data_IF_761106099873
#
_entry.id   IF_761106099873
#
_cell.length_a   1.000
_cell.length_b   1.000
_cell.length_c   1.000
_cell.angle_alpha   90.00
_cell.angle_beta   90.00
_cell.angle_gamma   90.00
#
_symmetry.space_group_name_H-M   'P 1'
#
loop_
_entity.id
_entity.type
_entity.pdbx_description
1 polymer ?
#
# COMPACT_ATOMS: atom_id res chain seq x y z
N UNK A 1 30.02 2.25 15.11
CA UNK A 1 31.50 1.92 15.78
C UNK A 1 31.31 1.66 17.17
N UNK A 2 31.14 0.54 18.31
CA UNK A 2 31.03 0.81 20.12
C UNK A 2 31.92 1.42 20.31
N UNK A 3 32.01 2.86 21.39
CA UNK A 3 33.06 2.70 21.67
C UNK A 3 32.98 2.06 23.33
N UNK A 4 34.06 1.23 24.11
CA UNK A 4 33.92 0.99 25.13
C UNK A 4 33.73 2.00 26.49
N UNK A 5 32.32 2.74 25.69
CA UNK A 5 31.82 3.34 27.33
C UNK A 5 30.92 2.69 28.50
N UNK A 6 30.79 2.63 29.32
CA UNK A 6 29.29 2.08 30.05
C UNK A 6 28.50 2.11 30.11
N UNK A 7 27.54 2.98 28.40
CA UNK A 7 26.13 3.60 28.37
C UNK A 7 25.33 3.30 26.94
N UNK A 8 26.52 2.16 26.57
CA UNK A 8 25.65 1.44 25.06
C UNK A 8 25.30 1.91 24.33
N UNK A 9 25.81 3.57 24.34
CA UNK A 9 25.64 4.81 23.61
C UNK A 9 26.15 4.39 21.74
N UNK A 10 25.09 4.52 21.47
CA UNK A 10 25.92 3.93 19.29
C UNK A 10 26.87 5.46 19.04
N UNK A 11 27.97 5.29 18.54
CA UNK A 11 28.95 6.14 17.79
C UNK A 11 29.46 6.28 16.86
N UNK A 12 29.26 7.13 15.51
CA UNK A 12 30.21 7.13 14.22
C UNK A 12 31.14 7.81 14.48
N UNK A 13 32.50 7.05 13.51
CA UNK A 13 33.53 7.68 13.44
C UNK A 13 33.53 7.91 11.79
N UNK A 14 33.86 9.11 11.64
CA UNK A 14 33.88 9.75 10.34
C UNK A 14 35.59 10.71 10.52
N UNK A 15 36.85 9.75 9.75
CA UNK A 15 37.74 10.26 9.70
C UNK A 15 38.48 10.18 11.34
N UNK A 16 38.84 11.36 11.43
CA UNK A 16 39.44 11.42 13.53
C UNK A 16 37.94 11.74 14.11
N UNK A 17 37.30 12.45 13.38
CA UNK A 17 36.17 13.02 14.28
C UNK A 17 35.60 11.23 14.74
N UNK A 18 35.08 11.59 16.48
CA UNK A 18 33.51 10.80 16.59
C UNK A 18 32.33 11.36 17.41
N UNK A 19 31.45 11.13 16.69
CA UNK A 19 29.96 11.89 17.23
C UNK A 19 28.74 10.82 18.01
N UNK A 20 28.60 11.10 18.85
CA UNK A 20 26.89 10.18 19.03
C UNK A 20 26.08 10.14 18.03
N UNK A 21 25.54 8.76 17.97
CA UNK A 21 24.32 8.92 17.13
C UNK A 21 22.90 9.14 17.98
N UNK A 22 22.98 9.10 19.29
CA UNK A 22 22.51 8.57 20.21
C UNK A 22 20.91 9.53 20.00
N UNK A 23 20.54 10.79 19.65
CA UNK A 23 19.91 11.14 18.44
C UNK A 23 19.15 11.03 17.38
N UNK A 24 20.02 10.49 16.38
CA UNK A 24 19.70 9.77 15.62
C UNK A 24 18.73 8.49 15.51
N UNK A 25 19.30 7.78 16.29
CA UNK A 25 18.75 6.86 16.71
C UNK A 25 17.06 5.94 17.11
N UNK A 26 16.49 5.76 16.38
CA UNK A 26 15.06 5.70 17.05
C UNK A 26 14.73 4.61 18.23
N UNK A 27 15.24 3.82 17.99
CA UNK A 27 15.40 2.48 19.65
C UNK A 27 16.75 1.77 19.83
N UNK A 28 17.27 1.46 20.66
CA UNK A 28 18.30 0.30 21.06
C UNK A 28 17.84 -0.81 20.08
N UNK A 29 19.32 -1.44 19.86
CA UNK A 29 19.69 -2.49 19.55
C UNK A 29 20.57 -3.73 19.80
N UNK A 30 20.49 -4.96 19.87
CA UNK A 30 21.11 -5.91 20.50
C UNK A 30 22.60 -5.52 20.45
N UNK A 31 23.51 -5.96 21.37
CA UNK A 31 24.60 -5.79 21.57
C UNK A 31 25.78 -6.36 20.04
N UNK A 32 25.25 -7.29 19.58
CA UNK A 32 25.71 -7.86 18.01
C UNK A 32 25.24 -7.56 16.71
N UNK A 33 24.37 -6.06 16.95
CA UNK A 33 24.17 -5.21 15.87
C UNK A 33 25.03 -4.07 15.68
N UNK A 34 24.88 -3.40 14.68
CA UNK A 34 25.17 -2.15 14.36
C UNK A 34 24.88 -1.68 13.71
N UNK A 35 24.36 0.07 13.87
CA UNK A 35 23.57 1.10 13.31
C UNK A 35 24.84 1.60 12.20
N UNK A 36 24.54 1.53 10.88
CA UNK A 36 24.99 1.69 9.58
C UNK A 36 24.37 2.14 8.96
N UNK A 37 25.07 3.55 8.14
CA UNK A 37 24.16 4.54 7.10
C UNK A 37 24.41 3.65 5.69
N UNK A 38 23.34 4.28 5.35
CA UNK A 38 23.05 3.77 3.85
C UNK A 38 24.35 3.79 2.90
N UNK A 39 25.19 4.96 2.55
CA UNK A 39 26.25 5.08 2.31
C UNK A 39 27.45 4.13 2.37
N UNK A 40 27.53 3.75 3.82
CA UNK A 40 28.55 3.21 4.40
C UNK A 40 28.54 1.44 3.81
N UNK A 41 27.76 1.41 2.72
CA UNK A 41 27.34 -0.31 2.72
C UNK A 41 26.81 -0.30 0.94
N UNK A 42 26.51 0.87 0.33
CA UNK A 42 26.59 1.13 -0.27
C UNK A 42 27.57 1.35 -1.83
N UNK A 43 27.66 0.57 -2.69
CA UNK A 43 28.60 1.24 -3.62
C UNK A 43 27.86 2.47 -4.64
N UNK A 44 26.93 2.36 -5.11
CA UNK A 44 26.00 3.47 -5.72
C UNK A 44 24.62 4.01 -4.71
N UNK A 45 24.62 5.21 -4.86
CA UNK A 45 23.01 5.72 -4.37
C UNK A 45 22.68 6.32 -5.24
N UNK A 46 22.11 6.18 -6.66
CA UNK A 46 21.60 7.36 -7.33
C UNK A 46 19.93 7.24 -7.60
N UNK A 47 19.59 8.03 -8.78
CA UNK A 47 17.94 8.26 -9.28
C UNK A 47 17.79 8.17 -10.51
N UNK A 48 16.91 7.06 -11.15
CA UNK A 48 16.73 7.22 -12.18
C UNK A 48 16.73 8.44 -13.10
N UNK A 49 16.19 8.44 -14.34
CA UNK A 49 16.24 9.73 -15.28
C UNK A 49 15.02 9.56 -16.31
N UNK A 50 14.48 10.20 -16.73
CA UNK A 50 13.02 10.37 -17.46
C UNK A 50 13.63 10.63 -18.98
N UNK A 51 13.23 9.75 -19.74
CA UNK A 51 14.08 10.53 -21.42
C UNK A 51 13.53 11.66 -21.88
N UNK A 52 14.02 12.17 -22.79
CA UNK A 52 13.71 13.77 -23.45
C UNK A 52 12.63 13.48 -24.09
N UNK A 53 11.62 14.50 -24.18
CA UNK A 53 10.54 13.78 -24.90
C UNK A 53 9.04 13.40 -23.93
N UNK A 54 9.51 12.57 -22.55
CA UNK A 54 8.43 12.31 -21.84
C UNK A 54 7.94 11.24 -22.42
N UNK A 55 6.38 11.46 -22.17
CA UNK A 55 5.85 10.51 -22.80
C UNK A 55 5.88 9.93 -24.04
N UNK A 56 6.31 10.75 -25.50
CA UNK A 56 6.73 10.45 -26.91
C UNK A 56 7.76 9.91 -26.61
N UNK A 57 8.77 9.47 -26.04
CA UNK A 57 9.76 8.36 -26.25
C UNK A 57 9.23 6.82 -25.47
N UNK A 58 7.89 6.82 -25.29
CA UNK A 58 8.03 5.32 -24.42
C UNK A 58 7.15 5.01 -25.89
N UNK A 59 7.65 3.46 -26.29
CA UNK A 59 7.51 2.59 -27.22
C UNK A 59 6.42 1.34 -26.56
N UNK A 60 5.87 0.68 -27.69
CA UNK A 60 4.55 -0.30 -27.08
C UNK A 60 5.54 -1.53 -26.66
N UNK A 61 6.99 -1.95 -27.30
CA UNK A 61 7.83 -2.83 -26.96
C UNK A 61 9.50 -2.27 -27.14
N UNK A 62 10.12 -3.14 -26.40
CA UNK A 62 11.42 -2.67 -25.99
C UNK A 62 12.30 -2.80 -24.55
N UNK A 63 12.93 -1.89 -23.85
CA UNK A 63 13.42 -1.79 -22.39
C UNK A 63 12.39 -1.72 -21.88
N UNK A 64 12.41 -2.07 -20.41
CA UNK A 64 11.29 -2.14 -19.43
C UNK A 64 11.72 -0.84 -18.87
N UNK A 65 10.91 0.34 -18.37
CA UNK A 65 10.89 1.65 -17.55
C UNK A 65 10.37 1.27 -16.80
N UNK A 66 10.96 1.42 -15.74
CA UNK A 66 9.83 1.63 -14.11
C UNK A 66 9.53 2.86 -13.81
N UNK A 67 8.26 3.26 -12.88
CA UNK A 67 8.04 4.39 -12.29
C UNK A 67 7.77 4.15 -11.11
N UNK A 68 7.78 5.02 -10.27
CA UNK A 68 7.57 5.01 -8.80
C UNK A 68 5.76 3.74 -8.85
N UNK A 69 4.99 4.00 -9.61
CA UNK A 69 4.25 3.07 -9.37
C UNK A 69 4.10 1.29 -9.74
N UNK A 70 5.56 1.22 -10.31
CA UNK A 70 6.00 -0.28 -10.64
C UNK A 70 6.97 -0.86 -9.15
N UNK A 71 6.97 0.02 -8.31
CA UNK A 71 7.53 -0.44 -7.02
C UNK A 71 6.31 -0.46 -5.96
N UNK A 72 6.23 -1.93 -5.83
CA UNK A 72 4.97 -2.08 -5.18
C UNK A 72 4.60 -2.27 -3.30
N UNK A 73 6.02 -2.18 -3.05
CA UNK A 73 6.41 -2.45 -1.93
C UNK A 73 7.10 -3.93 -1.27
N UNK A 74 7.69 -3.64 -0.48
CA UNK A 74 8.41 -4.44 0.08
C UNK A 74 9.34 -5.00 -0.95
N UNK A 75 9.58 -6.07 -0.97
CA UNK A 75 10.87 -6.74 -2.13
C UNK A 75 10.34 -6.68 -3.57
N UNK A 76 8.74 -6.19 -4.10
CA UNK A 76 7.86 -6.53 -5.16
C UNK A 76 8.04 -5.43 -6.21
N UNK A 77 8.24 -5.76 -7.12
CA UNK A 77 8.24 -5.06 -8.42
C UNK A 77 6.63 -5.26 -9.36
N UNK A 78 5.82 -4.75 -9.94
CA UNK A 78 4.87 -4.70 -10.38
C UNK A 78 4.84 -4.34 -11.91
N UNK A 79 5.28 -5.75 -12.82
CA UNK A 79 5.57 -5.44 -14.00
C UNK A 79 4.72 -5.44 -15.51
N UNK A 80 3.10 -5.42 -14.86
CA UNK A 80 1.93 -5.85 -15.41
C UNK A 80 1.83 -4.57 -15.91
N UNK A 81 2.49 -3.42 -15.84
CA UNK A 81 2.02 -1.63 -16.89
C UNK A 81 3.11 -0.97 -16.88
N UNK A 82 3.72 -1.78 -17.47
CA UNK A 82 5.50 -1.35 -17.63
C UNK A 82 5.57 -0.77 -19.34
N UNK A 83 5.85 0.49 -18.98
CA UNK A 83 6.56 1.38 -19.73
C UNK A 83 7.86 0.66 -20.54
N UNK A 84 7.93 0.87 -22.26
CA UNK A 84 9.18 0.34 -22.47
C UNK A 84 9.73 1.82 -23.57
N UNK A 85 11.50 1.91 -23.34
CA UNK A 85 11.74 2.52 -24.31
C UNK A 85 12.63 1.45 -25.63
N UNK A 86 13.51 2.41 -26.25
CA UNK A 86 13.75 1.91 -27.20
C UNK A 86 15.82 1.59 -26.72
N UNK A 87 16.34 0.84 -27.53
CA UNK A 87 17.55 0.36 -26.81
C UNK A 87 19.02 1.75 -27.07
N UNK A 88 18.57 2.31 -28.22
CA UNK A 88 19.47 3.66 -28.28
C UNK A 88 19.06 4.44 -26.72
N UNK A 89 18.22 4.77 -26.65
CA UNK A 89 17.61 5.44 -25.28
C UNK A 89 18.63 5.13 -24.05
N UNK A 90 18.07 3.38 -23.63
CA UNK A 90 18.59 2.74 -22.90
C UNK A 90 20.14 2.79 -22.57
N UNK A 91 20.98 2.57 -23.48
CA UNK A 91 22.37 2.68 -23.45
C UNK A 91 23.01 4.15 -23.88
N UNK A 92 22.17 4.97 -23.90
CA UNK A 92 22.88 5.83 -24.84
C UNK A 92 22.17 7.29 -23.22
N UNK A 93 21.11 7.88 -23.74
CA UNK A 93 21.00 9.01 -22.52
C UNK A 93 20.66 8.36 -21.06
N UNK A 94 19.47 6.93 -20.99
CA UNK A 94 19.73 6.83 -19.74
C UNK A 94 20.69 5.79 -18.97
N UNK A 95 21.78 5.31 -19.49
CA UNK A 95 23.08 4.79 -19.39
C UNK A 95 23.37 4.67 -17.76
N UNK A 96 23.04 6.01 -16.88
CA UNK A 96 23.23 6.30 -15.92
C UNK A 96 22.11 5.49 -14.42
N UNK A 97 20.89 5.39 -15.30
CA UNK A 97 19.99 4.67 -14.67
C UNK A 97 19.60 3.52 -14.92
N UNK A 98 20.70 2.60 -15.59
CA UNK A 98 20.55 1.00 -15.94
C UNK A 98 20.14 0.04 -14.19
N UNK A 99 19.60 -0.18 -14.33
CA UNK A 99 19.10 -1.47 -13.44
C UNK A 99 20.09 -2.63 -13.19
N UNK A 100 20.68 -3.26 -11.78
CA UNK A 100 21.07 -4.44 -12.19
C UNK A 100 20.41 -5.24 -11.26
N UNK A 101 20.92 -6.37 -11.30
CA UNK A 101 20.30 -6.99 -10.41
C UNK A 101 20.87 -7.06 -8.95
N UNK A 102 20.15 -7.23 -8.23
CA UNK A 102 19.93 -6.76 -6.53
C UNK A 102 20.23 -5.38 -6.05
N UNK A 103 19.68 -4.63 -7.15
CA UNK A 103 19.40 -3.29 -7.00
C UNK A 103 18.44 -3.18 -6.31
N UNK A 104 18.56 -2.71 -5.21
CA UNK A 104 16.95 -2.11 -4.06
C UNK A 104 16.90 -0.85 -4.28
N UNK A 105 15.57 -0.57 -4.88
CA UNK A 105 14.56 0.67 -5.13
C UNK A 105 14.19 0.81 -4.10
N UNK A 106 13.79 2.77 -4.18
CA UNK A 106 13.24 2.80 -3.23
C UNK A 106 12.38 4.55 -3.71
N UNK A 107 11.12 4.53 -3.83
CA UNK A 107 10.48 5.61 -4.67
C UNK A 107 10.31 6.92 -3.76
N UNK A 108 10.73 7.90 -4.54
CA UNK A 108 11.21 9.20 -3.64
C UNK A 108 10.57 10.37 -4.29
N UNK A 109 9.82 10.06 -4.93
CA UNK A 109 8.14 11.22 -5.36
C UNK A 109 7.14 10.35 -5.53
N UNK A 110 5.79 11.15 -5.35
CA UNK A 110 4.59 10.24 -5.26
C UNK A 110 4.33 9.47 -4.02
N UNK A 111 4.29 8.11 -4.04
CA UNK A 111 4.16 7.36 -2.64
C UNK A 111 5.31 7.43 -2.42
N UNK A 112 6.28 8.02 -0.88
CA UNK A 112 7.35 8.16 -0.75
C UNK A 112 7.56 6.81 0.12
N UNK A 113 8.70 6.14 0.10
CA UNK A 113 9.02 5.33 0.78
C UNK A 113 9.05 3.63 0.29
N UNK A 114 8.13 3.31 -0.72
CA UNK A 114 8.01 1.97 -1.37
C UNK A 114 9.95 1.29 -1.77
N UNK A 115 9.95 -0.01 -1.37
CA UNK A 115 10.86 -0.24 -1.76
C UNK A 115 10.88 -1.65 -2.50
N UNK A 116 11.37 -2.35 -3.58
CA UNK A 116 11.62 -3.46 -4.28
C UNK A 116 13.14 -3.85 -4.74
N UNK A 117 13.06 -5.30 -4.79
CA UNK A 117 14.76 -5.84 -5.38
C UNK A 117 13.92 -6.06 -6.45
N UNK A 118 15.69 -5.74 -7.42
CA UNK A 118 15.42 -6.31 -9.01
C UNK A 118 16.13 -7.17 -8.99
N UNK A 119 15.40 -8.40 -9.27
CA UNK A 119 15.64 -9.74 -9.52
C UNK A 119 16.37 -9.62 -11.30
N UNK A 120 17.43 -10.97 -11.34
CA UNK A 120 18.05 -11.36 -12.81
C UNK A 120 16.87 -11.41 -13.98
N UNK A 121 15.69 -11.90 -13.52
CA UNK A 121 14.71 -12.31 -14.45
C UNK A 121 14.07 -10.90 -14.61
N UNK A 122 14.14 -10.05 -14.27
CA UNK A 122 13.53 -8.78 -14.99
C UNK A 122 14.11 -7.97 -15.52
N UNK A 123 15.33 -7.69 -15.85
CA UNK A 123 16.19 -7.04 -16.61
C UNK A 123 15.99 -7.69 -18.51
N UNK A 124 16.15 -6.35 -19.20
CA UNK A 124 16.68 -5.44 -18.75
C UNK A 124 15.62 -4.54 -18.72
N UNK A 125 16.07 -3.12 -17.60
CA UNK A 125 15.52 -2.39 -17.09
C UNK A 125 15.74 -0.71 -16.41
N UNK A 126 15.15 -0.15 -17.09
CA UNK A 126 15.55 1.55 -16.47
C UNK A 126 14.63 1.92 -15.33
N UNK A 127 15.22 3.08 -14.70
CA UNK A 127 13.68 3.76 -13.59
C UNK A 127 13.81 5.00 -14.07
N UNK A 128 12.70 5.75 -14.08
CA UNK A 128 12.48 7.36 -14.06
C UNK A 128 12.92 8.36 -12.44
N UNK A 129 12.86 9.24 -13.08
CA UNK A 129 13.63 9.75 -12.00
C UNK A 129 12.27 9.68 -10.59
N UNK A 130 11.66 9.59 -10.17
CA UNK A 130 10.96 9.42 -9.04
C UNK A 130 11.09 7.91 -7.95
N UNK A 131 12.28 7.07 -8.34
CA UNK A 131 12.86 5.87 -8.17
C UNK A 131 14.35 6.31 -8.00
N UNK A 132 14.58 6.30 -6.22
CA UNK A 132 16.25 5.78 -6.08
C UNK A 132 16.75 4.47 -6.29
N UNK A 133 17.88 4.45 -6.48
CA UNK A 133 18.48 3.01 -6.93
C UNK A 133 19.94 2.73 -5.55
N UNK A 134 19.86 2.26 -4.90
CA UNK A 134 20.76 1.89 -4.29
C UNK A 134 21.21 0.07 -4.31
N UNK A 135 22.73 0.35 -4.60
CA UNK A 135 23.40 -0.84 -5.16
C UNK A 135 24.50 -0.96 -3.80
N UNK A 136 24.68 -2.43 -4.01
CA UNK A 136 25.42 -2.22 -2.12
C UNK A 136 27.10 -2.97 -3.00
N UNK A 137 27.42 -2.49 -1.69
CA UNK A 137 29.38 -2.57 -2.60
C UNK A 137 29.57 -4.11 -2.56
N UNK A 138 28.35 -5.04 -1.26
CA UNK A 138 28.52 -7.02 -1.55
C UNK A 138 27.06 -6.88 -1.20
N UNK A 139 26.48 -7.38 -2.20
CA UNK A 139 25.61 -7.57 -2.18
C UNK A 139 24.82 -9.38 -1.22
N UNK A 140 25.87 -10.24 -0.84
CA UNK A 140 26.10 -11.43 -0.48
C UNK A 140 26.41 -11.01 1.08
N UNK A 141 27.00 -10.07 1.80
CA UNK A 141 26.93 -9.24 2.80
C UNK A 141 25.99 -8.76 4.11
N UNK A 142 24.68 -8.69 3.10
CA UNK A 142 23.70 -7.98 3.66
C UNK A 142 22.49 -8.72 2.48
N UNK A 143 21.41 -9.47 3.94
CA UNK A 143 20.29 -10.28 3.09
C UNK A 143 19.45 -8.79 2.77
N UNK A 144 19.31 -8.79 0.93
CA UNK A 144 18.56 -7.70 0.34
C UNK A 144 17.11 -7.65 0.51
N UNK A 145 16.76 -8.88 1.14
CA UNK A 145 15.39 -8.90 2.13
C UNK A 145 15.15 -8.09 2.98
N UNK A 146 16.11 -8.18 4.10
CA UNK A 146 16.80 -8.30 5.59
C UNK A 146 16.23 -6.83 5.07
N UNK A 147 17.68 -6.05 4.23
CA UNK A 147 17.16 -4.51 4.01
C UNK A 147 16.40 -3.81 3.86
N UNK A 148 15.40 -4.43 2.79
CA UNK A 148 14.32 -3.84 2.56
C UNK A 148 13.24 -3.84 3.60
N UNK A 149 13.27 -4.67 4.48
CA UNK A 149 12.74 -4.86 5.82
C UNK A 149 12.98 -4.02 6.84
N UNK A 150 13.98 -3.62 7.14
CA UNK A 150 14.31 -2.52 7.62
C UNK A 150 14.58 -1.45 7.01
N UNK A 151 14.89 -0.87 5.82
CA UNK A 151 13.83 0.24 5.28
C UNK A 151 12.08 0.67 5.45
N UNK A 152 11.16 -0.56 5.44
CA UNK A 152 10.53 -0.41 5.82
C UNK A 152 9.61 0.14 7.23
N UNK A 153 10.56 -0.37 7.96
CA UNK A 153 9.62 -0.10 9.35
C UNK A 153 9.39 1.01 9.86
N UNK A 154 8.46 0.96 10.32
CA UNK A 154 8.10 2.02 10.40
C UNK A 154 8.86 3.09 11.25
N UNK A 155 9.79 3.38 12.33
CA UNK A 155 10.93 4.31 12.77
C UNK A 155 11.51 4.67 11.59
N UNK A 156 12.14 3.47 11.04
CA UNK A 156 12.99 4.07 9.86
C UNK A 156 12.56 5.00 8.22
N UNK A 157 11.11 5.01 8.57
CA UNK A 157 9.82 5.52 7.44
C UNK A 157 9.65 6.71 7.83
N UNK A 158 9.57 7.10 9.11
CA UNK A 158 9.07 7.84 9.95
C UNK A 158 10.32 9.28 9.59
N UNK A 159 11.59 8.35 10.40
CA UNK A 159 12.70 9.15 9.32
C UNK A 159 12.95 9.80 8.05
N UNK A 160 12.70 8.80 7.16
CA UNK A 160 12.92 8.83 5.53
C UNK A 160 12.14 9.86 5.06
N UNK A 161 10.93 10.00 5.50
CA UNK A 161 9.48 10.63 5.35
C UNK A 161 9.30 12.01 5.99
N UNK A 162 10.33 12.23 7.31
CA UNK A 162 10.05 13.50 8.59
C UNK A 162 10.10 14.87 7.51
N UNK A 163 10.06 15.15 6.82
CA UNK A 163 10.46 16.49 5.53
C UNK A 163 8.54 16.50 5.02
N UNK A 164 7.66 15.24 4.85
CA UNK A 164 6.80 15.32 4.43
C UNK A 164 5.72 16.13 5.06
N UNK A 165 6.04 16.85 6.05
CA UNK A 165 5.47 17.78 7.46
C UNK A 165 5.84 19.05 7.00
N UNK A 166 6.88 19.27 6.47
CA UNK A 166 7.48 20.40 6.36
C UNK A 166 6.95 21.18 4.70
N UNK A 167 6.83 20.74 3.71
CA UNK A 167 7.12 20.50 2.18
C UNK A 167 5.74 20.45 2.14
N UNK A 168 5.01 21.72 0.75
CA UNK A 168 3.84 21.35 0.28
C UNK A 168 4.04 19.97 -1.14
N UNK A 169 5.14 20.17 -1.67
CA UNK A 169 5.59 18.46 -2.33
C UNK A 169 6.74 17.68 -1.15
N UNK A 170 6.16 16.93 -0.60
CA UNK A 170 7.66 15.85 -0.06
C UNK A 170 8.12 15.17 -0.80
N UNK A 171 9.45 15.44 -1.30
CA UNK A 171 10.54 14.83 -2.12
C UNK A 171 11.72 14.01 -0.97
N UNK A 172 11.72 12.72 -1.25
CA UNK A 172 12.65 11.95 -0.33
C UNK A 172 14.07 12.48 -1.31
N UNK A 173 15.45 12.77 -0.63
CA UNK A 173 16.35 12.99 -1.42
C UNK A 173 17.56 11.70 -1.65
N UNK A 174 18.39 11.95 -2.48
CA UNK A 174 19.34 10.86 -2.16
C UNK A 174 20.42 11.50 -1.03
N UNK A 175 20.73 12.21 -0.47
CA UNK A 175 21.40 12.95 0.83
C UNK A 175 20.71 11.81 1.62
N UNK A 176 19.43 12.08 2.37
CA UNK A 176 18.28 11.48 2.98
C UNK A 176 18.50 9.56 3.30
N UNK A 177 18.63 9.12 2.01
CA UNK A 177 18.61 8.14 1.87
C UNK A 177 20.27 7.50 2.27
N UNK A 178 21.13 8.28 1.86
CA UNK A 178 22.83 7.62 1.60
C UNK A 178 22.87 7.97 3.57
N UNK A 179 22.47 8.76 4.31
CA UNK A 179 22.57 9.19 5.70
C UNK A 179 21.53 8.82 6.46
N UNK A 180 20.48 7.73 5.77
CA UNK A 180 19.75 6.85 6.80
C UNK A 180 20.51 5.61 7.66
N UNK A 181 19.92 5.86 8.42
CA UNK A 181 20.83 4.50 9.47
C UNK A 181 19.76 3.48 9.70
N UNK A 182 20.63 2.30 9.26
CA UNK A 182 19.79 1.09 9.33
C UNK A 182 20.24 0.28 9.99
N UNK A 183 19.55 -0.59 11.49
CA UNK A 183 20.23 -1.37 12.00
C UNK A 183 20.32 -2.89 11.03
N UNK A 184 21.71 -3.28 11.55
CA UNK A 184 22.44 -4.46 10.88
C UNK A 184 23.01 -5.52 11.67
N UNK A 185 21.99 -6.91 11.71
CA UNK A 185 22.55 -8.20 12.37
C UNK A 185 23.72 -8.52 11.84
N UNK A 186 23.81 -9.83 12.56
CA UNK A 186 24.64 -10.69 11.87
C UNK A 186 24.08 -11.34 10.57
N UNK A 187 25.31 -11.72 9.78
CA UNK A 187 24.03 -12.44 8.35
C UNK A 187 23.29 -13.35 8.74
N UNK A 188 23.18 -14.64 9.29
CA UNK A 188 22.48 -15.54 9.64
C UNK A 188 21.65 -15.15 10.62
N UNK A 189 21.69 -13.89 11.55
CA UNK A 189 20.62 -13.62 11.67
C UNK A 189 19.36 -12.67 10.90
N UNK A 190 20.05 -12.23 10.17
CA UNK A 190 19.25 -11.40 9.36
C UNK A 190 18.15 -12.16 8.59
N UNK A 191 19.09 -14.06 8.00
CA UNK A 191 18.12 -14.69 7.31
C UNK A 191 17.51 -15.52 7.90
N UNK A 192 17.96 -15.50 9.47
CA UNK A 192 16.15 -16.08 10.44
C UNK A 192 15.35 -15.01 10.56
N UNK A 193 15.83 -13.88 10.55
CA UNK A 193 14.41 -12.54 10.49
C UNK A 193 13.53 -12.76 9.21
N UNK A 194 14.41 -12.63 8.14
CA UNK A 194 13.67 -13.15 6.75
C UNK A 194 12.62 -14.20 6.29
N UNK A 195 13.35 -15.23 7.34
CA UNK A 195 12.67 -16.44 7.14
C UNK A 195 11.44 -16.35 7.99
N UNK A 196 11.11 -15.92 9.09
CA UNK A 196 10.38 -15.62 9.91
C UNK A 196 8.96 -14.61 9.61
N UNK A 197 9.78 -13.73 9.01
CA UNK A 197 8.70 -12.28 8.44
C UNK A 197 7.93 -13.17 7.35
N UNK A 198 8.56 -14.03 6.51
CA UNK A 198 8.10 -14.84 5.30
C UNK A 198 7.00 -15.90 5.74
N UNK A 199 6.94 -16.65 7.00
CA UNK A 199 5.93 -17.13 7.61
C UNK A 199 4.77 -16.16 8.08
N UNK A 200 4.75 -15.05 8.45
CA UNK A 200 3.64 -13.89 8.73
C UNK A 200 2.71 -13.86 7.58
N UNK A 201 3.56 -13.08 6.50
CA UNK A 201 3.28 -12.36 5.54
C UNK A 201 1.76 -13.13 5.04
N UNK A 202 1.86 -14.56 4.59
CA UNK A 202 0.66 -15.28 4.43
C UNK A 202 -0.41 -15.35 5.02
N UNK A 203 -0.27 -15.55 6.43
CA UNK A 203 -1.01 -15.54 7.25
C UNK A 203 -2.22 -13.87 7.33
N UNK A 204 -1.08 -12.82 7.85
CA UNK A 204 -1.70 -11.51 7.59
C UNK A 204 -2.66 -11.42 6.02
N UNK A 205 -2.47 -12.08 4.87
CA UNK A 205 -2.99 -11.24 4.19
C UNK A 205 -4.52 -12.27 4.24
N UNK A 206 -4.52 -13.64 4.47
CA UNK A 206 -5.41 -14.37 5.11
C UNK A 206 -6.28 -13.48 5.80
N UNK A 207 -5.54 -12.42 7.06
CA UNK A 207 -6.77 -12.16 8.28
C UNK A 207 -7.16 -11.15 7.37
N UNK A 208 -6.44 -10.02 6.51
CA UNK A 208 -7.25 -9.09 5.55
C UNK A 208 -8.17 -8.93 4.89
N UNK A 209 -7.92 -10.73 4.53
CA UNK A 209 -8.90 -10.97 3.59
C UNK A 209 -10.69 -11.42 3.94
N UNK A 210 -9.99 -12.36 5.60
CA UNK A 210 -11.49 -12.39 6.16
C UNK A 210 -11.89 -11.14 6.80
N UNK A 211 -10.89 -10.37 7.08
CA UNK A 211 -11.86 -8.83 7.69
C UNK A 211 -12.66 -8.09 6.63
N UNK A 212 -11.90 -8.01 5.52
CA UNK A 212 -12.76 -7.67 4.65
C UNK A 212 -13.85 -8.12 3.95
N UNK A 213 -14.28 -9.39 4.13
CA UNK A 213 -15.30 -10.43 4.43
C UNK A 213 -16.16 -9.67 5.52
N UNK A 214 -15.62 -9.93 6.79
CA UNK A 214 -16.63 -8.96 7.87
C UNK A 214 -16.95 -8.34 7.60
N UNK A 215 -16.25 -7.04 7.27
CA UNK A 215 -16.97 -5.73 6.87
C UNK A 215 -18.14 -5.79 6.22
N UNK A 216 -18.07 -6.15 5.13
CA UNK A 216 -18.92 -6.56 4.12
C UNK A 216 -20.70 -7.21 4.31
N UNK A 217 -20.22 -7.98 5.16
CA UNK A 217 -21.47 -8.93 5.74
C UNK A 217 -22.07 -7.93 6.89
N UNK A 218 -21.59 -7.12 7.66
CA UNK A 218 -21.53 -6.22 8.80
C UNK A 218 -22.16 -5.11 8.23
N UNK A 219 -21.85 -4.53 7.06
CA UNK A 219 -22.22 -3.29 6.17
C UNK A 219 -23.85 -3.77 5.54
N UNK A 220 -23.55 -5.00 5.07
CA UNK A 220 -25.04 -5.12 3.98
C UNK A 220 -25.98 -6.13 5.38
N UNK A 221 -25.64 -6.05 6.98
CA UNK A 221 -26.57 -7.08 7.01
C UNK A 221 -27.65 -6.17 7.56
N UNK A 222 -27.74 -5.05 7.92
CA UNK A 222 -29.02 -3.99 8.20
C UNK A 222 -29.91 -4.10 7.25
N UNK A 223 -29.88 -3.74 6.01
CA UNK A 223 -30.43 -3.80 4.84
C UNK A 223 -30.98 -4.86 4.72
N UNK A 224 -30.44 -6.21 4.67
CA UNK A 224 -30.69 -7.80 5.07
C UNK A 224 -31.91 -7.91 5.54
N UNK A 225 -31.55 -7.32 6.69
CA UNK A 225 -32.67 -7.86 7.89
C UNK A 225 -33.63 -7.00 8.12
N UNK A 226 -33.64 -5.94 6.91
CA UNK A 226 -35.09 -4.74 7.17
C UNK A 226 -36.21 -6.00 5.79
N UNK A 227 -35.22 -6.26 4.76
CA UNK A 227 -35.75 -6.59 3.73
C UNK A 227 -36.53 -7.56 4.48
N UNK A 228 -36.07 -8.13 5.11
CA UNK A 228 -36.28 -9.78 5.99
C UNK A 228 -38.07 -9.91 6.82
N UNK A 229 -37.72 -9.19 7.31
CA UNK A 229 -38.39 -8.04 8.39
C UNK A 229 -40.11 -7.78 7.73
N UNK A 230 -39.33 -6.88 6.48
CA UNK A 230 -40.77 -6.58 5.69
C UNK A 230 -41.50 -7.52 4.95
N UNK A 231 -40.69 -8.94 4.51
CA UNK A 231 -41.12 -9.88 3.79
C UNK A 231 -41.86 -10.52 4.88
N UNK A 232 -41.81 -10.80 6.04
CA UNK A 232 -42.35 -11.58 7.73
C UNK A 232 -43.55 -10.76 6.97
N UNK A 233 -43.59 -9.50 7.22
CA UNK A 233 -44.51 -8.35 7.91
C UNK A 233 -45.90 -8.50 6.60
N UNK A 234 -45.51 -8.49 5.40
CA UNK A 234 -46.52 -8.25 3.81
C UNK A 234 -46.70 -9.85 4.13
N UNK A 235 -46.14 -11.23 4.46
CA UNK A 235 -46.96 -12.45 4.36
C UNK A 235 -47.31 -13.33 5.65
N UNK A 236 -47.83 -11.63 6.69
CA UNK A 236 -48.48 -11.73 7.54
C UNK A 236 -48.17 -12.78 8.78
N UNK A 237 -46.48 -12.72 8.94
CA UNK A 237 -45.98 -13.42 9.74
C UNK A 237 -45.55 -12.78 10.84
N UNK A 238 -45.32 -11.32 10.70
CA UNK A 238 -44.78 -11.12 11.55
C UNK A 238 -45.23 -10.68 13.05
N UNK A 239 -46.76 -10.39 13.20
CA UNK A 239 -47.76 -10.59 14.04
C UNK A 239 -48.68 -11.57 14.13
N UNK A 240 -49.29 -11.67 14.99
CA UNK A 240 -50.38 -12.54 15.55
C UNK A 240 -51.56 -12.26 15.16
N UNK A 241 -52.45 -13.43 14.28
CA UNK A 241 -53.60 -12.90 13.49
C UNK A 241 -54.42 -12.49 14.78
N UNK A 242 -54.77 -11.21 14.99
CA UNK A 242 -56.18 -11.12 15.95
C UNK A 242 -57.79 -11.53 15.17
N UNK A 243 -58.59 -12.88 16.17
CA UNK A 243 -59.61 -13.13 15.41
C UNK A 243 -60.64 -11.95 15.67
N UNK A 244 -60.78 -10.82 16.68
CA UNK A 244 -61.49 -10.12 16.80
C UNK A 244 -61.03 -8.57 15.95
N UNK A 245 -60.17 -8.41 15.12
CA UNK A 245 -60.16 -7.69 13.67
C UNK A 245 -61.29 -8.14 12.86
N UNK A 246 -61.60 -6.72 12.11
CA UNK A 246 -62.64 -6.73 11.64
C UNK A 246 -61.85 -7.52 9.86
N UNK A 247 -62.72 -7.92 9.01
CA UNK A 247 -62.37 -8.65 8.38
C UNK A 247 -61.95 -7.56 6.94
N UNK A 248 -60.57 -7.66 6.24
CA UNK A 248 -60.29 -6.51 5.24
C UNK A 248 -61.58 -6.62 4.33
N UNK A 249 -62.35 -7.43 3.89
CA UNK A 249 -63.12 -7.25 3.15
C UNK A 249 -64.07 -6.48 3.45
N UNK A 250 -64.55 -6.31 4.27
CA UNK A 250 -65.77 -5.31 5.39
C UNK A 250 -64.98 -4.12 4.95
N UNK A 251 -63.43 -3.59 5.66
CA UNK A 251 -62.79 -2.41 5.22
C UNK A 251 -62.87 -1.95 3.75
N UNK A 252 -62.52 -3.22 2.87
CA UNK A 252 -62.49 -2.56 0.81
C UNK A 252 -63.89 -2.51 0.45
N UNK A 253 -65.07 -2.98 1.14
CA UNK A 253 -66.23 -2.42 0.71
C UNK A 253 -66.64 -1.18 1.38
N UNK A 254 -66.40 -0.18 2.60
CA UNK A 254 -65.96 0.86 2.47
C UNK A 254 -65.47 2.12 1.96
N UNK A 255 -64.22 1.18 1.71
CA UNK A 255 -63.52 1.80 0.93
C UNK A 255 -63.71 2.20 -0.38
N UNK A 256 -64.68 0.91 -1.31
CA UNK A 256 -65.60 1.41 -2.17
C UNK A 256 -66.39 2.12 -2.65
N UNK A 257 -67.41 1.91 -1.01
CA UNK A 257 -68.37 3.18 -1.20
C UNK A 257 -67.82 4.64 -1.00
N UNK A 258 -66.96 5.00 0.11
CA UNK A 258 -66.47 6.46 0.34
C UNK A 258 -65.62 6.69 -1.36
N UNK A 259 -65.34 5.77 -2.35
CA UNK A 259 -64.44 6.33 -3.54
C UNK A 259 -66.14 6.76 -4.59
N UNK A 260 -67.14 5.99 -4.36
CA UNK A 260 -68.05 5.85 -5.24
C UNK A 260 -68.64 7.27 -4.62
N UNK A 261 -68.99 7.55 -3.92
CA UNK A 261 -68.93 8.88 -3.41
C UNK A 261 -68.27 10.20 -3.54
N UNK A 262 -67.16 9.77 -3.73
CA UNK A 262 -66.34 10.94 -3.57
C UNK A 262 -66.18 11.22 -5.50
N UNK A 263 -66.52 10.54 -6.14
CA UNK A 263 -66.73 10.40 -7.80
C UNK A 263 -67.96 10.78 -8.22
N UNK A 264 -68.76 10.72 -7.16
CA UNK A 264 -69.97 11.60 -7.42
C UNK A 264 -70.39 12.77 -7.48
N UNK A 265 -69.40 13.28 -6.34
CA UNK A 265 -69.23 14.92 -5.48
C UNK A 265 -68.07 15.43 -6.65
N UNK A 266 -67.68 14.80 -7.28
CA UNK A 266 -66.79 15.11 -8.51
C UNK A 266 -65.25 15.74 -7.76
N UNK A 267 -65.14 15.19 -6.55
CA UNK A 267 -64.09 15.48 -5.97
C UNK A 267 -62.41 14.22 -6.51
N UNK A 268 -63.07 13.38 -7.28
CA UNK A 268 -61.99 12.45 -8.14
C UNK A 268 -62.56 11.60 -9.21
N UNK A 269 -61.68 11.53 -10.35
CA UNK A 269 -61.99 10.85 -11.40
C UNK A 269 -62.64 9.00 -11.34
N UNK A 270 -63.20 8.96 -11.92
CA UNK A 270 -63.51 7.65 -12.34
C UNK A 270 -62.78 7.04 -13.26
N UNK A 271 -61.93 5.44 -12.38
CA UNK A 271 -60.75 5.07 -13.18
C UNK A 271 -61.36 4.31 -14.23
N UNK A 272 -60.97 3.85 -15.38
CA UNK A 272 -61.40 3.25 -16.83
C UNK A 272 -60.85 2.02 -16.20
N UNK A 273 -59.73 1.58 -15.57
CA UNK A 273 -59.60 0.41 -14.57
C UNK A 273 -59.57 -0.60 -13.70
N UNK A 274 -61.00 -0.05 -13.46
CA UNK A 274 -61.65 -0.64 -12.04
C UNK A 274 -61.35 -2.03 -12.53
N UNK A 275 -60.56 -3.00 -11.52
CA UNK A 275 -60.34 -3.92 -11.27
C UNK A 275 -61.25 -4.29 -10.28
N UNK A 276 -62.49 -5.38 -10.67
CA UNK A 276 -63.85 -6.15 -9.36
C UNK A 276 -62.36 -7.12 -9.18
N UNK A 277 -61.91 -7.16 -8.07
CA UNK A 277 -61.27 -8.41 -6.82
C UNK A 277 -62.72 -8.82 -6.19
#
# INVERSE_FOLDING_TARGET
>A
VKQPSSDNTPYEKIGDEVRSLADEVPFDIPDSWEWVRISSIAALVTKGTTPRGGNVAYSDNGIGFLRAENVAGLDRLDLSKLNHIDEATHTGFLKRSILAADDVLITIAGTLGRTAIVKEENLPLNANQAVAIIRLVDSHSVDLRYLVYALNAPAIQDKLTAQKKITAIPNLTLEIISDCLVPIPPLNEQRRIVKQFALFVPQIAEYEGKQTELNALNTGFPEALKKSILQEAVQGKLVPQDPSDEPAEALLERIRAEKQRLIKEGKIKKDKHESVI
#
